data_IF_360044999623
#
_entry.id   IF_360044999623
#
_cell.length_a   1.000
_cell.length_b   1.000
_cell.length_c   1.000
_cell.angle_alpha   90.00
_cell.angle_beta   90.00
_cell.angle_gamma   90.00
#
_symmetry.space_group_name_H-M   'P 1'
#
loop_
_entity.id
_entity.type
_entity.pdbx_description
1 polymer ?
#
# COMPACT_ATOMS: atom_id res chain seq x y z
N UNK A 1 15.69 9.80 -23.95
CA UNK A 1 15.00 8.48 -24.25
C UNK A 1 15.35 7.56 -23.73
N UNK A 2 16.94 7.61 -23.36
CA UNK A 2 17.67 6.73 -22.83
C UNK A 2 17.29 6.14 -20.96
N UNK A 3 16.74 7.59 -20.63
CA UNK A 3 16.64 7.77 -19.06
C UNK A 3 15.08 6.90 -19.29
N UNK A 4 13.99 7.44 -20.15
CA UNK A 4 12.74 7.11 -20.15
C UNK A 4 12.22 5.55 -19.99
N UNK A 5 13.32 5.05 -20.76
CA UNK A 5 13.40 3.23 -20.98
C UNK A 5 13.54 2.79 -19.59
N UNK A 6 14.81 3.22 -18.92
CA UNK A 6 15.40 2.89 -17.70
C UNK A 6 14.42 3.01 -16.59
N UNK A 7 13.62 4.39 -16.30
CA UNK A 7 12.57 4.42 -15.48
C UNK A 7 11.21 3.84 -16.03
N UNK A 8 10.85 3.12 -17.23
CA UNK A 8 9.99 2.76 -17.02
C UNK A 8 9.73 1.19 -16.50
N UNK A 9 11.54 0.57 -17.16
CA UNK A 9 12.06 -0.78 -16.50
C UNK A 9 11.99 -0.58 -14.95
N UNK A 10 12.53 -0.03 -14.49
CA UNK A 10 12.69 0.12 -12.69
C UNK A 10 10.82 0.45 -12.20
N UNK A 11 10.42 1.02 -12.41
CA UNK A 11 8.83 1.29 -12.28
C UNK A 11 8.02 -0.23 -12.33
N UNK A 12 8.13 -0.34 -13.96
CA UNK A 12 7.64 -2.15 -14.02
C UNK A 12 8.07 -2.97 -12.77
N UNK A 13 9.42 -3.17 -12.55
CA UNK A 13 9.94 -4.32 -12.04
C UNK A 13 9.41 -3.54 -10.56
N UNK A 14 8.93 -2.89 -9.87
CA UNK A 14 8.52 -2.33 -8.19
C UNK A 14 7.30 -3.00 -8.47
N UNK A 15 5.96 -2.53 -9.51
CA UNK A 15 4.78 -3.26 -9.80
C UNK A 15 4.97 -4.95 -9.79
N UNK A 16 6.12 -5.13 -10.85
CA UNK A 16 5.70 -6.48 -10.64
C UNK A 16 6.33 -7.35 -9.37
N UNK A 17 7.62 -6.78 -8.67
CA UNK A 17 7.81 -7.18 -7.59
C UNK A 17 6.58 -7.70 -6.13
N UNK A 18 5.68 -6.29 -6.39
CA UNK A 18 4.57 -6.21 -5.62
C UNK A 18 3.78 -7.24 -5.81
N UNK A 19 3.17 -7.31 -7.38
CA UNK A 19 2.26 -8.36 -7.85
C UNK A 19 2.23 -9.79 -7.54
N UNK A 20 3.98 -10.15 -7.67
CA UNK A 20 4.38 -11.23 -6.95
C UNK A 20 3.95 -11.31 -5.60
N UNK A 21 3.97 -10.63 -4.79
CA UNK A 21 3.77 -10.57 -3.56
C UNK A 21 3.16 -10.52 -2.73
N UNK A 22 2.05 -10.21 -4.06
CA UNK A 22 0.36 -10.34 -3.45
C UNK A 22 -0.20 -11.84 -3.64
N UNK A 23 -0.04 -12.23 -5.02
CA UNK A 23 0.14 -13.90 -5.49
C UNK A 23 0.81 -14.60 -4.52
N UNK A 24 1.86 -14.90 -4.29
CA UNK A 24 2.29 -15.27 -3.27
C UNK A 24 1.66 -15.35 -0.81
N UNK A 25 0.61 -14.24 -1.35
CA UNK A 25 0.21 -14.43 -0.17
C UNK A 25 -1.42 -15.32 0.30
N UNK A 26 -1.72 -16.16 0.79
CA UNK A 26 -2.79 -17.10 0.79
C UNK A 26 -4.38 -16.42 0.80
N UNK A 27 -4.36 -15.40 1.21
CA UNK A 27 -5.87 -14.55 0.62
C UNK A 27 -5.86 -13.29 0.14
N UNK A 28 -4.37 -13.39 -0.85
CA UNK A 28 -4.57 -12.05 -1.77
C UNK A 28 -4.52 -10.78 -0.95
N UNK A 29 -4.48 -10.56 0.31
CA UNK A 29 -4.68 -9.55 1.21
C UNK A 29 -3.58 -8.34 1.39
N UNK A 30 -3.33 -7.24 1.14
CA UNK A 30 -2.74 -5.70 0.67
C UNK A 30 -2.55 -5.22 1.93
N UNK A 31 -1.79 -5.74 2.78
CA UNK A 31 -1.97 -5.04 4.63
C UNK A 31 -1.36 -4.16 4.83
N UNK A 32 -1.83 -3.21 4.28
CA UNK A 32 -1.57 -1.57 4.04
C UNK A 32 -1.27 -1.21 3.14
N UNK A 33 -1.43 -0.38 2.04
CA UNK A 33 -0.84 0.97 1.57
C UNK A 33 -1.32 1.68 2.39
N UNK A 34 -2.00 1.84 3.38
CA UNK A 34 -1.65 2.63 4.05
C UNK A 34 -0.28 2.73 5.11
N UNK A 35 0.80 3.61 5.27
CA UNK A 35 1.79 3.21 6.43
C UNK A 35 1.17 3.12 7.62
N UNK A 36 0.11 3.31 8.08
CA UNK A 36 -0.16 3.27 9.90
C UNK A 36 -0.98 1.83 10.25
N UNK A 37 -1.52 1.24 8.72
CA UNK A 37 -1.91 -0.45 9.03
C UNK A 37 -0.38 -1.42 8.29
N UNK A 38 0.30 -0.44 8.02
CA UNK A 38 1.80 -1.88 7.62
C UNK A 38 1.89 -2.48 8.84
N UNK A 39 2.47 -3.67 8.46
CA UNK A 39 2.69 -5.03 9.69
C UNK A 39 4.38 -4.34 10.18
N UNK A 40 4.78 -3.61 9.30
CA UNK A 40 6.30 -3.50 9.95
C UNK A 40 6.10 -1.94 11.02
N UNK A 41 5.11 -1.16 10.66
CA UNK A 41 5.01 -0.05 11.48
C UNK A 41 4.10 -0.43 12.90
N UNK A 42 3.14 -1.04 12.66
CA UNK A 42 2.33 -1.72 13.51
C UNK A 42 2.00 -3.17 13.67
N UNK A 43 2.95 -3.47 14.51
CA UNK A 43 3.16 -4.99 14.81
C UNK A 43 2.27 -5.62 15.90
N UNK A 44 1.95 -4.46 16.84
CA UNK A 44 0.73 -4.88 18.16
C UNK A 44 -0.62 -4.83 17.62
N UNK A 45 -0.72 -4.35 16.29
CA UNK A 45 -2.17 -4.62 15.82
C UNK A 45 -2.94 -3.09 16.23
N UNK A 46 -2.45 -2.44 16.45
CA UNK A 46 -3.15 -1.22 17.45
C UNK A 46 -4.05 -0.55 16.21
N UNK A 47 -5.30 -0.04 16.39
CA UNK A 47 -6.19 0.59 15.77
C UNK A 47 -5.26 2.05 14.73
N UNK A 48 -5.40 1.76 13.66
CA UNK A 48 -4.71 3.35 12.69
C UNK A 48 -5.15 4.46 13.30
N UNK A 49 -4.12 5.13 14.26
CA UNK A 49 -4.25 6.40 14.52
C UNK A 49 -4.85 7.92 13.41
N UNK A 50 -4.31 7.52 12.10
CA UNK A 50 -5.73 8.46 11.23
C UNK A 50 -6.81 8.42 11.54
N UNK A 51 -7.28 7.14 11.45
CA UNK A 51 -8.88 6.67 11.22
C UNK A 51 -9.59 5.74 12.10
N UNK A 52 -8.96 4.96 13.13
CA UNK A 52 -9.60 4.37 14.28
C UNK A 52 -10.03 3.12 13.30
N UNK A 53 -9.39 2.81 12.18
CA UNK A 53 -9.74 1.09 12.10
C UNK A 53 -9.07 0.56 12.00
N UNK A 54 -9.48 -1.25 12.86
CA UNK A 54 -8.87 -2.23 13.21
C UNK A 54 -8.25 -2.33 11.77
N UNK A 55 -6.68 -3.07 11.15
CA UNK A 55 -5.85 -3.91 10.53
C UNK A 55 -6.44 -4.22 9.64
N UNK A 56 -7.96 -5.39 9.98
CA UNK A 56 -8.45 -5.82 9.06
C UNK A 56 -9.81 -4.91 8.19
N UNK A 57 -9.84 -3.61 9.10
CA UNK A 57 -10.99 -2.94 8.38
C UNK A 57 -10.70 -1.99 7.31
N UNK A 58 -11.30 -1.61 6.30
CA UNK A 58 -10.85 -0.61 5.53
C UNK A 58 -11.24 0.71 6.13
N UNK A 59 -10.53 1.29 5.55
CA UNK A 59 -10.27 2.98 6.42
C UNK A 59 -11.74 3.50 6.20
N UNK A 60 -12.06 4.04 7.50
CA UNK A 60 -13.65 5.08 7.55
C UNK A 60 -12.84 6.31 7.04
N UNK A 61 -12.37 6.91 6.65
CA UNK A 61 -11.94 8.30 6.37
C UNK A 61 -12.48 8.36 5.01
N UNK A 62 -13.61 9.61 4.85
CA UNK A 62 -13.87 10.08 3.87
C UNK A 62 -13.51 10.39 2.70
N UNK A 63 -12.13 11.02 3.11
CA UNK A 63 -10.92 11.87 2.21
C UNK A 63 -10.31 10.87 1.38
N UNK A 64 -10.36 9.34 1.56
CA UNK A 64 -9.40 8.70 0.64
C UNK A 64 -9.50 8.07 -0.30
N UNK A 65 -10.63 8.55 -1.08
CA UNK A 65 -11.25 7.72 -2.38
C UNK A 65 -10.47 8.72 -3.17
N UNK A 66 -9.21 9.51 -3.70
CA UNK A 66 -8.90 10.07 -4.88
C UNK A 66 -7.26 10.50 -4.71
N UNK A 67 -6.73 9.81 -5.56
CA UNK A 67 -4.80 9.92 -5.80
C UNK A 67 -4.60 11.14 -5.45
N UNK A 68 -5.03 12.40 -4.85
CA UNK A 68 -4.64 13.84 -4.56
C UNK A 68 -3.89 14.21 -3.71
N UNK A 69 -2.10 13.74 -3.36
CA UNK A 69 -1.59 13.89 -2.78
C UNK A 69 -1.51 15.78 -3.60
N UNK A 70 -2.37 16.47 -3.13
CA UNK A 70 -2.13 17.42 -3.40
C UNK A 70 -1.00 18.57 -3.08
N UNK A 71 0.31 19.07 -4.24
CA UNK A 71 1.05 20.48 -3.59
C UNK A 71 1.16 20.48 -2.30
#
# INVERSE_FOLDING_TARGET
>A
MQVFIIALVLLGLGFAGIAIKIWAKKDGEFSGTCASNSPFLNEEGEPCSFCGASPEEKCKSPEKQDGTQAA
#
